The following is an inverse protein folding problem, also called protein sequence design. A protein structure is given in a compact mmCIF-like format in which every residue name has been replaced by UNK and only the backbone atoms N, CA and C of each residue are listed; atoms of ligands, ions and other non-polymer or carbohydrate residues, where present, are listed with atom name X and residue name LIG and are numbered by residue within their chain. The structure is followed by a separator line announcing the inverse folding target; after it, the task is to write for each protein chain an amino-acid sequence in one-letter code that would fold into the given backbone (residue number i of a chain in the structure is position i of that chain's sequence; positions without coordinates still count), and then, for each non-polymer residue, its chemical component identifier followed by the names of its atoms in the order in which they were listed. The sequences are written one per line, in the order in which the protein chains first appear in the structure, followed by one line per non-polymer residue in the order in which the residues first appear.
data_IF_305748643964
#
_entry.id   IF_305748643964
#
_cell.length_a   1.000
_cell.length_b   1.000
_cell.length_c   1.000
_cell.angle_alpha   90.00
_cell.angle_beta   90.00
_cell.angle_gamma   90.00
#
_symmetry.space_group_name_H-M   'P 1'
#
loop_
_entity.id
_entity.type
_entity.pdbx_description
1 polymer ?
#
# COMPACT_ATOMS: atom_id res chain seq x y z
N UNK A 1 -0.03 33.21 8.61
CA UNK A 1 0.34 31.99 7.91
C UNK A 1 -0.34 32.59 6.32
N UNK A 2 0.24 33.48 5.29
CA UNK A 2 -0.22 33.46 4.08
C UNK A 2 -0.54 32.54 3.52
N UNK A 3 -2.44 32.74 2.89
CA UNK A 3 -2.54 31.25 2.21
C UNK A 3 -1.57 30.51 0.92
N UNK A 4 -1.00 31.62 0.11
CA UNK A 4 0.00 31.22 -1.06
C UNK A 4 1.51 30.15 -0.38
N UNK A 5 1.56 30.85 1.08
CA UNK A 5 2.92 30.10 2.07
C UNK A 5 1.91 28.59 2.19
N UNK A 6 1.07 28.34 2.74
CA UNK A 6 0.28 27.31 3.15
C UNK A 6 0.00 26.07 2.16
N UNK A 7 0.18 26.62 1.03
CA UNK A 7 -0.23 25.98 -0.58
C UNK A 7 1.60 25.55 -0.79
N UNK A 8 1.98 26.69 -0.95
CA UNK A 8 3.82 25.80 -1.64
C UNK A 8 4.20 25.00 -0.42
N UNK A 9 4.19 25.43 0.66
CA UNK A 9 4.53 24.32 1.83
C UNK A 9 3.42 23.02 1.82
N UNK A 10 2.64 22.64 1.55
CA UNK A 10 2.00 21.39 1.08
C UNK A 10 2.23 21.20 0.21
N UNK A 11 2.35 21.67 -1.41
CA UNK A 11 3.18 21.01 -2.00
C UNK A 11 4.65 20.54 -2.06
N UNK A 12 5.11 21.05 -1.60
CA UNK A 12 6.63 20.73 -0.77
C UNK A 12 6.59 18.91 -0.05
N UNK A 13 6.09 19.49 0.96
CA UNK A 13 5.31 18.54 1.94
C UNK A 13 4.56 17.23 0.96
N UNK A 14 3.89 17.57 0.36
CA UNK A 14 3.32 15.92 -0.75
C UNK A 14 4.24 15.29 -1.65
N UNK A 15 5.28 16.18 -1.79
CA UNK A 15 6.39 15.34 -2.94
C UNK A 15 7.08 14.95 -1.61
N UNK A 16 7.66 15.01 -0.87
CA UNK A 16 8.26 14.07 -0.07
C UNK A 16 7.79 12.64 0.88
N UNK A 17 6.26 13.30 1.19
CA UNK A 17 5.30 12.16 1.67
C UNK A 17 5.26 11.18 0.30
N UNK A 18 4.98 11.41 -0.77
CA UNK A 18 4.88 10.35 -1.63
C UNK A 18 6.03 9.36 -1.97
N UNK A 19 7.05 9.58 -1.99
CA UNK A 19 8.48 8.22 -1.88
C UNK A 19 8.33 7.72 -0.54
N UNK A 20 7.93 8.72 0.86
CA UNK A 20 8.05 7.32 2.06
C UNK A 20 6.92 6.16 1.49
N UNK A 21 5.83 6.58 0.60
CA UNK A 21 4.68 5.47 0.73
C UNK A 21 4.89 4.97 -0.17
N UNK A 22 5.91 4.90 -1.53
CA UNK A 22 6.46 3.98 -2.49
C UNK A 22 7.35 3.30 -1.79
N UNK A 23 8.26 3.71 -0.93
CA UNK A 23 9.84 2.87 -0.51
C UNK A 23 9.41 2.11 0.01
N UNK A 24 8.56 2.13 1.42
CA UNK A 24 8.59 1.55 2.30
C UNK A 24 7.57 -0.41 2.42
N UNK A 25 7.05 -0.35 1.16
CA UNK A 25 6.52 -1.02 0.72
C UNK A 25 7.22 -2.33 -0.01
N UNK A 26 8.18 -0.93 -1.03
CA UNK A 26 9.02 -1.95 -1.21
C UNK A 26 10.79 -2.51 -0.93
N UNK A 27 11.17 -2.42 0.43
CA UNK A 27 12.23 -2.47 1.24
C UNK A 27 11.06 -3.90 2.16
N UNK A 28 10.24 -3.95 2.48
CA UNK A 28 9.47 -4.98 3.27
C UNK A 28 9.51 -6.20 1.95
N UNK A 29 9.46 -5.75 0.69
CA UNK A 29 9.77 -7.38 0.05
C UNK A 29 10.71 -7.49 0.11
N UNK A 30 11.90 -7.08 0.31
CA UNK A 30 13.17 -6.55 -0.60
C UNK A 30 13.76 -7.80 0.78
N UNK A 31 13.72 -7.41 2.00
CA UNK A 31 13.95 -8.39 3.00
C UNK A 31 13.58 -9.55 3.52
N UNK A 32 12.11 -9.33 2.93
CA UNK A 32 10.97 -10.67 3.83
C UNK A 32 10.66 -11.65 2.88
N UNK A 33 10.65 -13.29 2.94
CA UNK A 33 10.50 -13.68 2.50
C UNK A 33 8.57 -13.76 1.39
N UNK A 34 8.04 -14.37 0.19
CA UNK A 34 7.08 -14.63 -0.01
C UNK A 34 6.14 -14.75 1.09
N UNK A 35 6.32 -15.65 1.78
CA UNK A 35 4.77 -16.89 2.85
C UNK A 35 4.55 -15.60 3.55
N UNK A 36 5.32 -14.51 4.30
CA UNK A 36 5.03 -13.78 5.24
C UNK A 36 5.48 -12.10 4.96
N UNK A 37 5.26 -12.15 3.28
CA UNK A 37 5.10 -10.36 3.00
C UNK A 37 3.88 -9.49 3.28
N UNK A 38 2.57 -10.73 3.38
CA UNK A 38 1.21 -9.70 3.45
C UNK A 38 1.42 -9.14 5.02
N UNK A 39 1.81 -10.43 6.47
CA UNK A 39 1.63 -10.27 7.80
C UNK A 39 3.14 -8.79 7.78
N UNK A 40 4.00 -8.74 7.09
CA UNK A 40 5.09 -8.00 7.68
C UNK A 40 4.46 -6.16 7.27
N UNK A 41 4.08 -6.61 5.54
CA UNK A 41 3.35 -5.20 5.05
C UNK A 41 2.35 -4.67 6.13
N UNK A 42 1.46 -5.57 6.58
CA UNK A 42 0.30 -5.25 7.46
C UNK A 42 1.08 -4.50 8.77
N UNK A 43 1.76 -5.09 9.20
CA UNK A 43 2.49 -4.51 10.56
C UNK A 43 2.82 -3.38 9.97
N UNK A 44 3.25 -2.64 8.94
CA UNK A 44 4.03 -1.63 9.00
C UNK A 44 2.95 -0.76 8.60
N UNK A 45 1.84 -0.84 7.96
CA UNK A 45 0.49 -0.10 7.94
C UNK A 45 -0.12 -0.13 9.25
N UNK A 46 -0.11 -0.77 10.04
CA UNK A 46 -1.04 -0.83 10.91
C UNK A 46 -0.36 0.42 12.39
N UNK A 47 0.95 0.08 12.37
CA UNK A 47 2.05 1.29 13.42
C UNK A 47 2.20 2.79 12.16
N UNK A 48 1.93 2.80 11.12
CA UNK A 48 1.86 3.72 10.37
C UNK A 48 0.22 4.51 11.11
N UNK A 49 -0.45 3.77 11.28
CA UNK A 49 -1.90 4.49 11.90
C UNK A 49 -2.23 4.43 13.07
N UNK A 50 -1.14 3.53 13.55
CA UNK A 50 -1.52 3.96 15.09
C UNK A 50 -0.84 5.23 15.38
N UNK A 51 0.59 6.05 14.57
CA UNK A 51 1.41 6.77 14.65
C UNK A 51 0.40 8.37 14.12
N UNK A 52 -0.27 7.89 12.94
CA UNK A 52 -1.88 8.60 12.52
C UNK A 52 -2.44 9.44 13.55
N UNK A 53 -3.12 8.09 14.24
CA UNK A 53 -4.32 8.46 15.31
C UNK A 53 -3.67 9.66 16.23
N UNK A 54 -2.48 9.25 16.87
CA UNK A 54 -1.72 9.64 18.00
C UNK A 54 -1.11 11.04 17.34
N UNK A 55 -1.29 11.31 16.19
CA UNK A 55 -0.74 12.75 15.67
C UNK A 55 -2.17 13.53 15.57
N UNK A 56 -3.25 12.63 15.25
CA UNK A 56 -4.53 13.57 15.38
C UNK A 56 -5.07 13.99 16.52
N UNK A 57 -4.90 13.59 17.66
CA UNK A 57 -5.17 13.27 18.93
C UNK A 57 -4.34 14.56 19.91
N UNK A 58 -2.62 14.55 18.73
CA UNK A 58 -2.19 15.92 19.43
C UNK A 58 -2.83 17.10 18.82
N UNK A 59 -3.27 17.22 17.43
CA UNK A 59 -3.44 17.89 16.81
C UNK A 59 -5.23 18.61 17.35
N UNK A 60 -5.88 17.68 17.91
CA UNK A 60 -7.04 18.39 18.40
C UNK A 60 -6.59 19.14 19.96
N UNK A 61 -5.47 18.98 20.94
CA UNK A 61 -5.10 19.63 21.88
C UNK A 61 -4.20 20.74 21.46
N UNK A 62 -3.67 20.62 20.88
CA UNK A 62 -1.94 21.68 20.32
C UNK A 62 -2.81 22.37 19.55
N UNK A 63 -3.70 22.48 18.54
CA UNK A 63 -4.25 23.34 17.60
C UNK A 63 -4.87 25.06 18.63
N UNK A 64 -6.24 23.92 19.18
CA UNK A 64 -6.90 25.28 19.65
C UNK A 64 -5.51 26.01 21.09
N UNK A 65 -5.23 25.14 21.62
CA UNK A 65 -3.89 25.74 22.72
C UNK A 65 -2.72 27.04 22.26
N UNK A 66 -2.41 26.22 21.48
CA UNK A 66 -1.15 26.83 20.97
C UNK A 66 -1.07 27.79 19.66
N UNK A 67 -2.19 27.48 19.06
CA UNK A 67 -2.72 27.75 17.67
C UNK A 67 -1.61 26.56 16.65
N UNK A 68 -1.97 27.06 14.97
CA UNK A 68 -1.12 26.38 14.09
C UNK A 68 0.04 26.04 13.98
N UNK A 69 0.70 27.44 14.24
CA UNK A 69 2.51 27.45 14.23
C UNK A 69 3.08 26.66 14.88
N UNK A 70 2.86 26.32 16.00
CA UNK A 70 3.22 25.27 17.03
C UNK A 70 3.06 23.99 16.55
N UNK A 71 2.01 23.75 15.74
CA UNK A 71 1.93 22.69 15.10
C UNK A 71 2.56 22.07 14.43
N UNK A 72 3.01 22.95 13.35
CA UNK A 72 4.20 22.79 12.20
C UNK A 72 5.34 22.65 12.74
N UNK A 73 6.11 23.29 13.80
CA UNK A 73 7.40 23.59 14.25
C UNK A 73 7.65 21.76 15.29
N UNK A 74 6.83 21.66 15.73
CA UNK A 74 6.22 20.16 16.77
C UNK A 74 7.08 19.12 15.44
N UNK A 75 5.75 19.10 14.32
CA UNK A 75 6.27 18.13 13.13
C UNK A 75 7.05 18.64 12.38
N UNK A 76 8.05 19.31 12.35
CA UNK A 76 9.47 19.92 12.08
C UNK A 76 10.33 18.73 12.85
N UNK A 77 10.44 19.11 14.26
CA UNK A 77 11.08 18.47 15.01
C UNK A 77 11.12 17.21 14.95
N UNK A 78 10.13 16.35 14.79
CA UNK A 78 9.92 14.98 14.77
C UNK A 78 10.39 14.54 13.50
N UNK A 79 10.27 15.05 12.33
CA UNK A 79 10.49 14.83 11.20
C UNK A 79 11.98 14.85 11.02
N UNK A 80 13.15 15.72 11.84
CA UNK A 80 14.30 15.76 11.68
C UNK A 80 14.79 15.16 12.67
N UNK A 81 14.25 14.66 13.70
CA UNK A 81 14.45 13.58 14.69
C UNK A 81 14.65 12.17 13.73
N UNK A 82 13.81 12.15 12.90
CA UNK A 82 13.08 10.41 12.23
C UNK A 82 14.37 10.80 11.23
N UNK A 83 14.80 11.89 10.42
CA UNK A 83 15.86 11.83 9.33
C UNK A 83 17.26 11.43 10.09
N UNK A 84 17.55 12.19 11.24
CA UNK A 84 18.77 11.87 12.23
C UNK A 84 18.85 9.87 12.38
N UNK A 85 17.44 9.67 13.02
CA UNK A 85 17.87 8.24 13.22
C UNK A 85 17.74 7.16 11.53
N UNK A 86 17.16 7.68 10.94
CA UNK A 86 17.17 6.92 9.61
C UNK A 86 18.79 7.23 9.31
N UNK A 87 19.14 8.06 9.00
CA UNK A 87 20.85 8.00 8.60
C UNK A 87 21.70 7.03 9.29
N UNK A 88 21.05 6.69 10.83
CA UNK A 88 22.00 5.31 11.77
C UNK A 88 21.19 4.40 11.68
N UNK A 89 20.38 4.54 11.45
CA UNK A 89 19.78 2.85 11.69
C UNK A 89 19.07 2.56 9.83
N UNK A 90 18.84 3.28 9.10
CA UNK A 90 18.30 2.91 7.65
C UNK A 90 19.54 2.48 7.00
N UNK A 91 19.58 0.69 6.73
CA UNK A 91 20.57 0.43 5.77
C UNK A 91 20.10 0.30 4.74
N UNK A 92 20.77 0.27 4.00
CA UNK A 92 20.76 0.45 2.06
C UNK A 92 20.53 -1.17 1.95
N UNK A 93 19.42 -1.35 1.32
CA UNK A 93 18.74 -3.05 1.16
C UNK A 93 18.83 -3.44 -0.44
N UNK A 94 19.48 -2.37 -1.25
CA UNK A 94 19.52 -1.99 -3.05
C UNK A 94 20.78 -2.95 -3.32
N UNK A 95 20.18 -4.49 -4.04
CA UNK A 95 20.80 -5.58 -4.53
C UNK A 95 20.58 -5.88 -5.89
N UNK A 96 22.09 -5.64 -6.52
CA UNK A 96 21.16 -6.01 -8.35
C UNK A 96 21.39 -7.01 -7.90
N UNK A 97 20.06 -7.81 -8.32
CA UNK A 97 20.27 -9.12 -8.80
C UNK A 97 19.72 -9.72 -10.02
N UNK A 98 20.45 -10.83 -10.43
CA UNK A 98 20.32 -11.05 -11.37
C UNK A 98 18.94 -11.84 -12.13
N UNK A 99 19.16 -11.42 -13.39
CA UNK A 99 17.14 -11.96 -13.66
C UNK A 99 16.58 -13.25 -13.61
N UNK A 100 18.31 -14.10 -13.16
CA UNK A 100 17.34 -15.62 -12.85
C UNK A 100 17.71 -15.71 -11.46
N UNK A 101 17.59 -14.99 -10.64
CA UNK A 101 17.09 -14.93 -9.44
C UNK A 101 15.83 -15.18 -8.97
N UNK A 102 15.19 -13.91 -9.73
CA UNK A 102 13.84 -13.93 -9.50
C UNK A 102 13.04 -15.25 -9.77
N UNK A 103 13.66 -16.05 -10.29
CA UNK A 103 13.12 -17.80 -10.71
C UNK A 103 13.82 -18.76 -9.85
N UNK A 104 14.14 -18.06 -9.26
CA UNK A 104 14.77 -19.13 -8.30
C UNK A 104 15.55 -19.85 -8.88
N UNK A 105 16.50 -19.58 -9.78
CA UNK A 105 17.79 -20.26 -10.84
C UNK A 105 18.88 -19.43 -10.23
N UNK A 106 19.96 -20.39 -10.48
CA UNK A 106 21.50 -19.78 -9.67
C UNK A 106 22.42 -20.36 -11.24
N UNK A 107 23.03 -19.40 -11.52
CA UNK A 107 23.74 -19.83 -12.98
C UNK A 107 24.99 -20.08 -11.80
N UNK A 108 25.24 -21.59 -11.75
CA UNK A 108 26.41 -21.84 -11.43
C UNK A 108 27.58 -21.98 -12.71
N UNK A 109 28.85 -21.50 -12.61
CA UNK A 109 29.72 -22.12 -13.09
C UNK A 109 30.58 -22.79 -12.75
N UNK A 110 30.71 -23.73 -13.47
CA UNK A 110 31.11 -25.21 -13.05
C UNK A 110 32.77 -25.38 -13.67
N UNK A 111 34.03 -25.71 -12.74
CA UNK A 111 35.15 -25.89 -13.06
C UNK A 111 34.62 -27.42 -13.79
N UNK A 112 36.17 -28.11 -14.50
CA UNK A 112 36.11 -29.63 -15.21
C UNK A 112 35.79 -30.68 -13.96
N UNK A 113 36.30 -29.77 -12.58
CA UNK A 113 36.11 -31.05 -11.80
C UNK A 113 34.93 -31.01 -11.07
N UNK A 114 33.45 -30.19 -11.56
CA UNK A 114 32.36 -30.18 -11.00
C UNK A 114 32.25 -29.17 -10.05
N UNK A 115 33.10 -28.37 -9.17
CA UNK A 115 33.14 -27.45 -8.25
C UNK A 115 32.65 -25.85 -8.53
N UNK A 116 32.32 -24.95 -8.22
CA UNK A 116 31.63 -23.33 -8.10
C UNK A 116 33.07 -22.78 -8.24
N UNK A 117 33.37 -22.18 -9.76
CA UNK A 117 34.10 -21.87 -9.96
C UNK A 117 33.77 -20.55 -10.85
N UNK A 118 33.61 -19.24 -10.45
CA UNK A 118 33.79 -18.05 -11.24
C UNK A 118 34.25 -18.43 -12.56
N UNK A 119 35.45 -18.75 -12.76
CA UNK A 119 36.21 -18.79 -14.18
C UNK A 119 35.54 -20.04 -14.88
N UNK A 120 34.74 -21.40 -14.37
CA UNK A 120 34.49 -22.21 -14.79
C UNK A 120 33.56 -22.47 -16.23
N UNK A 121 33.95 -22.66 -17.02
CA UNK A 121 33.69 -23.33 -18.59
C UNK A 121 32.51 -23.75 -18.88
N UNK A 122 31.38 -24.50 -18.15
CA UNK A 122 30.41 -24.69 -18.19
C UNK A 122 29.66 -23.92 -16.90
N UNK A 123 28.37 -22.95 -17.83
CA UNK A 123 26.94 -22.70 -17.09
C UNK A 123 26.38 -23.55 -16.65
N UNK A 124 25.45 -23.51 -15.60
CA UNK A 124 24.55 -24.87 -15.43
C UNK A 124 23.17 -24.01 -14.44
N UNK A 125 21.94 -24.07 -14.64
CA UNK A 125 21.45 -23.50 -13.85
C UNK A 125 20.27 -24.27 -13.50
N UNK A 126 20.58 -24.21 -11.64
CA UNK A 126 20.23 -25.19 -10.61
C UNK A 126 18.93 -24.35 -10.24
N UNK A 127 18.04 -24.83 -10.14
CA UNK A 127 16.56 -24.33 -10.05
C UNK A 127 16.51 -24.17 -7.97
N UNK A 128 16.98 -23.60 -7.00
CA UNK A 128 17.31 -23.71 -5.79
C UNK A 128 15.68 -23.86 -5.36
N UNK A 129 15.02 -24.82 -4.57
CA UNK A 129 14.18 -25.06 -3.79
C UNK A 129 14.62 -24.57 -1.99
N UNK A 130 13.82 -24.13 -1.65
CA UNK A 130 13.54 -23.90 -0.34
C UNK A 130 14.43 -24.27 1.04
N UNK A 131 14.22 -25.64 0.61
CA UNK A 131 15.13 -26.63 1.13
C UNK A 131 16.42 -26.62 1.38
N UNK A 132 17.19 -25.84 0.44
CA UNK A 132 18.49 -25.50 0.45
C UNK A 132 18.63 -24.17 1.17
N UNK A 133 19.55 -24.76 2.83
CA UNK A 133 19.84 -24.00 3.59
C UNK A 133 21.04 -23.12 2.32
N UNK A 134 20.58 -21.21 2.21
CA UNK A 134 22.10 -20.64 2.01
C UNK A 134 23.10 -20.85 3.25
N UNK A 135 24.22 -21.33 3.04
CA UNK A 135 25.09 -20.87 3.94
C UNK A 135 25.87 -19.35 3.39
N UNK A 136 25.58 -18.61 4.12
CA UNK A 136 26.14 -16.95 3.95
C UNK A 136 27.77 -17.21 3.40
N UNK A 137 28.41 -16.45 2.47
CA UNK A 137 29.48 -16.56 2.30
C UNK A 137 30.19 -15.11 2.02
N UNK A 138 30.23 -15.37 3.48
CA UNK A 138 31.18 -13.99 3.44
C UNK A 138 32.99 -13.45 3.21
N UNK A 139 33.04 -14.87 2.59
CA UNK A 139 34.84 -14.87 2.10
C UNK A 139 34.41 -13.94 0.21
N UNK A 140 33.33 -14.76 0.03
CA UNK A 140 32.91 -13.97 -1.82
C UNK A 140 32.53 -12.75 -1.63
N UNK A 141 31.50 -11.94 -0.48
CA UNK A 141 31.07 -10.72 -0.74
C UNK A 141 31.58 -9.85 0.77
N UNK A 142 32.40 -9.93 1.09
CA UNK A 142 32.76 -9.42 2.42
C UNK A 142 32.17 -9.08 3.77
N UNK A 143 32.62 -8.57 4.72
CA UNK A 143 31.70 -8.66 5.83
C UNK A 143 31.18 -6.52 5.92
N UNK A 144 29.92 -7.18 5.94
CA UNK A 144 29.33 -5.29 5.92
C UNK A 144 29.63 -4.96 7.08
N UNK A 145 30.18 -3.74 7.00
CA UNK A 145 30.91 -2.80 7.95
C UNK A 145 29.96 -1.90 8.29
N UNK A 146 29.99 -1.31 9.60
CA UNK A 146 29.17 -0.35 9.73
C UNK A 146 29.41 1.25 8.74
N UNK A 147 30.56 1.57 9.09
CA UNK A 147 31.15 2.67 7.58
C UNK A 147 30.45 2.71 6.74
N UNK A 148 30.49 1.08 5.88
CA UNK A 148 29.57 0.71 4.31
C UNK A 148 28.51 0.96 4.41
N UNK A 149 27.54 0.55 5.63
CA UNK A 149 26.33 1.23 5.58
C UNK A 149 25.75 2.48 5.40
N UNK A 150 26.85 3.21 6.61
CA UNK A 150 26.66 4.85 6.53
C UNK A 150 27.47 5.89 5.12
N UNK A 151 27.75 5.06 3.95
CA UNK A 151 28.00 5.89 3.13
C UNK A 151 26.61 5.76 2.44
N UNK A 152 26.17 7.49 1.70
CA UNK A 152 25.30 8.08 1.01
C UNK A 152 24.70 7.20 0.05
N UNK A 153 25.77 7.08 -1.11
CA UNK A 153 25.96 6.53 -2.27
C UNK A 153 26.50 5.77 -2.43
N UNK A 154 25.92 4.18 -2.10
CA UNK A 154 26.39 2.46 -2.79
C UNK A 154 26.61 2.60 -4.46
N UNK A 155 25.71 3.08 -5.22
CA UNK A 155 25.58 3.02 -6.17
C UNK A 155 26.06 4.22 -7.29
N UNK A 156 26.34 4.27 -8.58
CA UNK A 156 26.62 5.40 -9.96
C UNK A 156 25.16 5.62 -10.59
N UNK A 157 24.25 6.74 -10.28
CA UNK A 157 23.07 6.53 -10.85
C UNK A 157 22.99 6.42 -12.19
N UNK A 158 22.19 5.37 -12.92
CA UNK A 158 22.10 5.69 -14.43
C UNK A 158 21.01 5.86 -14.81
N UNK A 159 20.31 7.19 -15.89
CA UNK A 159 19.93 7.90 -15.73
C UNK A 159 18.72 7.09 -16.99
N UNK A 160 19.68 6.43 -17.89
CA UNK A 160 19.04 5.07 -18.80
C UNK A 160 17.67 4.03 -18.18
N UNK A 161 18.66 3.88 -16.85
CA UNK A 161 17.26 3.19 -15.91
C UNK A 161 16.03 4.24 -15.84
N UNK A 162 16.14 5.23 -15.60
CA UNK A 162 14.97 6.12 -15.29
C UNK A 162 13.81 6.01 -16.25
N UNK A 163 14.47 6.58 -17.76
CA UNK A 163 13.45 6.32 -18.69
C UNK A 163 12.45 5.03 -18.72
N UNK A 164 13.49 3.58 -18.65
CA UNK A 164 13.31 2.28 -18.73
C UNK A 164 11.98 2.16 -17.99
N UNK A 165 12.11 2.65 -16.28
CA UNK A 165 10.87 2.70 -15.39
C UNK A 165 9.73 3.36 -15.89
N UNK A 166 9.95 4.69 -16.48
CA UNK A 166 8.95 5.53 -16.88
C UNK A 166 7.85 4.73 -17.79
N UNK A 167 8.66 4.02 -18.90
CA UNK A 167 8.00 2.84 -19.62
C UNK A 167 7.93 2.04 -19.44
N UNK A 168 8.20 1.25 -18.23
CA UNK A 168 7.35 0.33 -17.48
C UNK A 168 6.15 0.55 -16.68
N UNK A 169 6.35 1.88 -16.51
CA UNK A 169 4.91 2.59 -15.83
C UNK A 169 3.83 2.66 -16.68
N UNK A 170 3.96 2.88 -17.87
CA UNK A 170 3.25 2.95 -19.24
C UNK A 170 2.47 1.42 -19.62
N UNK A 171 3.56 0.79 -19.71
CA UNK A 171 3.15 -0.37 -19.74
C UNK A 171 2.29 -1.23 -18.76
N UNK A 172 2.63 -0.98 -17.71
CA UNK A 172 1.74 -1.14 -16.66
C UNK A 172 0.11 -1.12 -16.73
N UNK A 173 0.01 0.29 -16.93
CA UNK A 173 -1.26 1.32 -17.30
C UNK A 173 -2.15 0.42 -18.16
N UNK A 174 -1.34 -0.21 -18.94
CA UNK A 174 -1.85 -1.24 -20.57
C UNK A 174 -2.41 -2.63 -19.98
N UNK A 175 -2.12 -3.14 -18.53
CA UNK A 175 -2.72 -4.29 -18.07
C UNK A 175 -3.97 -3.63 -17.13
N UNK A 176 -4.99 -4.96 -17.74
CA UNK A 176 -6.20 -5.19 -17.42
C UNK A 176 -6.48 -4.87 -15.70
N UNK A 177 -5.46 -5.97 -15.44
CA UNK A 177 -5.47 -7.03 -13.97
C UNK A 177 -4.78 -5.40 -12.44
N UNK A 178 -3.97 -4.47 -13.30
CA UNK A 178 -3.41 -3.50 -12.09
C UNK A 178 -4.03 -2.42 -12.95
N UNK A 179 -4.75 -1.77 -13.34
CA UNK A 179 -5.39 -0.97 -13.72
C UNK A 179 -6.62 -1.10 -13.10
N UNK A 180 -7.77 -2.43 -13.24
CA UNK A 180 -8.70 -2.73 -11.49
C UNK A 180 -8.39 -2.10 -10.65
N UNK A 181 -6.77 -2.90 -10.08
CA UNK A 181 -6.27 -2.76 -8.65
C UNK A 181 -6.28 -1.59 -8.17
N UNK A 182 -5.39 -0.69 -9.36
CA UNK A 182 -5.45 0.84 -9.12
C UNK A 182 -7.06 1.36 -8.64
N UNK A 183 -7.57 1.43 -10.04
CA UNK A 183 -9.24 1.88 -9.78
C UNK A 183 -10.23 1.18 -8.68
N UNK A 184 -9.72 0.24 -8.00
CA UNK A 184 -10.12 -0.72 -6.54
C UNK A 184 -9.51 0.39 -5.48
N UNK A 185 -8.26 0.36 -5.23
CA UNK A 185 -7.59 1.41 -4.40
C UNK A 185 -8.05 2.64 -4.53
N UNK A 186 -8.18 3.50 -5.65
CA UNK A 186 -8.86 4.86 -6.04
C UNK A 186 -10.36 4.98 -5.40
N UNK A 187 -11.07 4.00 -5.92
CA UNK A 187 -12.36 4.30 -5.38
C UNK A 187 -12.41 4.27 -3.92
N UNK A 188 -11.67 2.73 -2.93
CA UNK A 188 -11.84 3.04 -1.92
C UNK A 188 -11.48 4.29 -0.45
N UNK A 189 -10.05 4.62 -1.26
CA UNK A 189 -9.76 5.66 -0.78
C UNK A 189 -10.39 7.00 -0.88
N UNK A 190 -10.93 6.89 -2.38
CA UNK A 190 -11.86 8.71 -2.52
C UNK A 190 -13.15 8.46 -1.40
N UNK A 191 -13.61 7.37 -1.37
CA UNK A 191 -14.70 6.88 -0.01
C UNK A 191 -14.16 7.16 1.23
N UNK A 192 -13.28 6.62 1.31
CA UNK A 192 -12.29 7.47 2.72
C UNK A 192 -12.44 8.69 2.99
N UNK A 193 -11.84 9.32 2.03
CA UNK A 193 -11.41 10.82 1.87
C UNK A 193 -13.07 11.84 1.92
N UNK A 194 -13.94 11.34 1.20
CA UNK A 194 -15.32 11.71 1.25
C UNK A 194 -15.54 11.50 3.01
N UNK A 195 -15.44 10.71 3.40
CA UNK A 195 -16.20 10.76 4.83
C UNK A 195 -15.31 10.95 5.70
N UNK A 196 -13.91 10.88 5.59
CA UNK A 196 -12.79 11.99 6.65
C UNK A 196 -13.25 13.39 6.40
N UNK A 197 -13.88 14.06 5.11
CA UNK A 197 -13.88 15.27 5.15
C UNK A 197 -15.08 15.93 5.40
N UNK A 198 -16.20 15.24 5.88
CA UNK A 198 -17.78 15.18 6.06
C UNK A 198 -18.31 15.02 7.26
N UNK A 199 -16.97 14.11 7.93
CA UNK A 199 -17.68 13.33 9.45
C UNK A 199 -17.77 14.63 10.37
N UNK A 200 -16.70 15.12 10.18
CA UNK A 200 -16.61 16.32 11.24
C UNK A 200 -18.06 17.45 11.40
N UNK A 201 -18.20 17.86 10.09
CA UNK A 201 -19.30 18.63 10.08
C UNK A 201 -20.80 18.01 10.13
N UNK A 202 -20.89 17.02 10.00
CA UNK A 202 -22.13 16.51 10.52
C UNK A 202 -22.08 15.81 11.93
N UNK A 203 -21.32 15.85 12.40
CA UNK A 203 -20.90 15.66 14.16
C UNK A 203 -21.08 16.78 14.76
N UNK A 204 -20.25 17.87 14.09
CA UNK A 204 -20.44 19.29 15.13
C UNK A 204 -22.21 20.00 14.62
N UNK A 205 -22.91 19.60 13.84
CA UNK A 205 -24.09 20.27 13.24
C UNK A 205 -25.05 19.56 14.25
N UNK A 206 -26.47 20.05 15.07
CA UNK A 206 -27.48 19.31 15.62
C UNK A 206 -27.87 18.11 14.80
N UNK A 207 -28.33 16.91 15.53
CA UNK A 207 -28.68 16.79 16.77
C UNK A 207 -27.46 16.49 17.90
N UNK A 208 -26.19 16.26 16.99
CA UNK A 208 -25.14 15.50 17.94
C UNK A 208 -24.34 16.68 18.75
N UNK A 209 -23.91 17.46 18.09
CA UNK A 209 -23.14 18.58 18.85
C UNK A 209 -22.11 18.46 19.53
N UNK A 210 -21.32 17.30 18.65
CA UNK A 210 -19.80 17.08 19.26
C UNK A 210 -18.91 18.31 19.44
N UNK A 211 -18.19 18.18 20.69
CA UNK A 211 -17.10 19.40 21.35
C UNK A 211 -16.09 18.82 19.74
N UNK A 212 -15.07 20.27 19.69
CA UNK A 212 -14.08 19.17 19.04
C UNK A 212 -12.92 19.02 19.16
N UNK A 213 -12.98 18.64 20.71
CA UNK A 213 -11.77 17.77 21.42
C UNK A 213 -12.05 16.34 21.04
N UNK A 214 -13.63 15.95 20.88
CA UNK A 214 -14.15 14.63 20.53
C UNK A 214 -13.86 14.24 19.53
N UNK A 215 -13.32 14.84 18.28
CA UNK A 215 -13.28 14.42 17.01
C UNK A 215 -12.24 13.59 17.15
N UNK A 216 -11.11 13.68 17.73
CA UNK A 216 -9.70 13.19 17.77
C UNK A 216 -10.07 11.95 18.47
N UNK A 217 -10.91 11.44 19.36
CA UNK A 217 -11.11 10.32 20.10
C UNK A 217 -11.96 9.51 18.67
N UNK A 218 -13.07 10.11 17.70
CA UNK A 218 -13.32 9.47 16.77
C UNK A 218 -12.15 8.70 15.08
N UNK A 219 -11.17 9.60 15.66
CA UNK A 219 -10.03 8.77 15.23
C UNK A 219 -9.26 7.59 15.87
N UNK A 220 -8.91 7.82 17.09
CA UNK A 220 -8.47 6.64 17.89
C UNK A 220 -9.44 5.37 17.67
N UNK A 221 -10.31 5.48 17.33
CA UNK A 221 -11.19 3.75 16.82
C UNK A 221 -10.30 3.23 15.48
N UNK A 222 -9.57 4.02 14.71
CA UNK A 222 -8.98 3.46 13.60
C UNK A 222 -7.45 2.46 14.03
N UNK A 223 -7.71 3.17 15.50
CA UNK A 223 -6.45 1.76 16.03
C UNK A 223 -6.79 0.75 16.24
N UNK A 224 -8.47 0.07 16.31
CA UNK A 224 -8.67 -1.07 16.56
C UNK A 224 -8.87 -1.38 15.31
N UNK A 225 -9.23 -0.72 14.17
CA UNK A 225 -9.38 -1.25 12.32
C UNK A 225 -7.51 -2.03 12.22
N UNK A 226 -6.35 -1.08 12.81
CA UNK A 226 -5.39 -1.94 12.56
C UNK A 226 -4.77 -3.15 13.49
N UNK A 227 -5.65 -3.11 14.73
CA UNK A 227 -5.59 -4.49 16.01
C UNK A 227 -6.38 -5.75 15.27
N UNK A 228 -7.38 -4.97 14.29
CA UNK A 228 -8.07 -6.27 13.35
C UNK A 228 -7.56 -6.22 12.71
N UNK A 229 -7.00 -5.63 11.35
CA UNK A 229 -6.34 -5.82 10.35
C UNK A 229 -5.02 -6.73 9.88
N UNK A 230 -4.34 -6.15 10.94
CA UNK A 230 -3.15 -7.59 11.52
C UNK A 230 -3.14 -8.55 11.18
N UNK A 231 -4.00 -9.29 12.13
CA UNK A 231 -4.21 -10.85 12.23
C UNK A 231 -5.23 -11.14 11.25
N UNK A 232 -6.33 -10.47 10.32
CA UNK A 232 -7.28 -10.86 9.98
C UNK A 232 -6.42 -10.74 8.34
N UNK A 233 -6.22 -9.98 7.76
CA UNK A 233 -5.60 -9.23 6.39
C UNK A 233 -4.20 -9.60 6.43
N UNK A 234 -3.27 -9.56 7.14
CA UNK A 234 -1.93 -9.84 7.34
C UNK A 234 -1.90 -11.39 7.80
N UNK A 235 -2.11 -12.03 8.60
CA UNK A 235 -1.89 -13.29 9.06
C UNK A 235 -2.73 -14.15 8.31
N UNK A 236 -4.23 -13.79 8.52
CA UNK A 236 -4.81 -14.69 7.83
C UNK A 236 -4.83 -14.67 6.14
N UNK A 237 -4.61 -13.80 5.58
CA UNK A 237 -3.89 -13.72 4.09
C UNK A 237 -2.95 -14.79 4.07
N UNK A 238 -1.84 -14.60 4.83
CA UNK A 238 -0.36 -15.78 4.68
C UNK A 238 -1.16 -17.15 4.51
N UNK A 239 -2.18 -16.94 5.98
CA UNK A 239 -2.25 -18.57 6.50
C UNK A 239 -3.25 -19.36 5.04
N UNK A 240 -4.44 -18.41 4.35
CA UNK A 240 -5.45 -18.86 3.51
C UNK A 240 -4.52 -19.11 2.15
N UNK A 241 -3.59 -18.46 1.58
CA UNK A 241 -2.61 -18.61 0.28
C UNK A 241 -2.03 -19.82 1.02
N UNK A 242 -1.40 -20.17 1.86
CA UNK A 242 -0.58 -21.08 2.26
C UNK A 242 -1.38 -22.64 2.05
N UNK A 243 -2.84 -22.32 2.52
CA UNK A 243 -3.85 -23.47 2.76
C UNK A 243 -3.92 -23.88 1.32
N UNK A 244 -4.58 -22.84 0.39
CA UNK A 244 -4.42 -23.10 -0.83
C UNK A 244 -3.38 -23.76 -1.22
N UNK A 245 -2.28 -22.90 -1.74
CA UNK A 245 -1.39 -23.11 -1.98
C UNK A 245 -0.95 -25.18 -1.78
N UNK A 246 -1.21 -25.30 -0.40
CA UNK A 246 -0.97 -26.29 -0.29
C UNK A 246 -2.10 -27.56 -0.67
N UNK A 247 -3.17 -27.27 -1.35
CA UNK A 247 -4.72 -28.01 -1.59
C UNK A 247 -4.02 -28.17 -3.42
N UNK A 248 -3.63 -27.21 -4.14
CA UNK A 248 -2.92 -27.42 -5.29
C UNK A 248 -1.44 -27.70 -5.43
N UNK A 249 -0.77 -28.72 -5.02
CA UNK A 249 -0.06 -29.08 -5.77
C UNK A 249 1.66 -28.36 -5.43
N UNK A 250 1.14 -27.67 -3.89
CA UNK A 250 1.95 -26.46 -3.48
C UNK A 250 2.58 -25.73 -4.81
N UNK A 251 1.81 -25.17 -5.64
CA UNK A 251 1.69 -24.03 -6.84
C UNK A 251 1.31 -22.82 -6.23
N UNK A 252 2.02 -21.66 -6.07
CA UNK A 252 1.99 -20.79 -5.43
C UNK A 252 0.99 -19.33 -6.67
N UNK A 253 0.05 -19.29 -6.29
CA UNK A 253 -0.60 -18.07 -7.12
C UNK A 253 -0.99 -16.87 -6.53
N UNK A 254 -0.50 -15.67 -7.06
CA UNK A 254 -1.02 -14.55 -5.97
C UNK A 254 -2.45 -13.92 -6.36
N UNK A 255 -3.44 -14.80 -7.23
CA UNK A 255 -4.86 -14.72 -7.04
C UNK A 255 -5.21 -15.12 -5.91
N UNK A 256 -4.79 -15.96 -5.61
CA UNK A 256 -5.74 -16.28 -4.24
C UNK A 256 -5.97 -15.06 -2.92
N UNK A 257 -4.49 -14.39 -2.76
CA UNK A 257 -5.53 -13.33 -2.60
C UNK A 257 -6.20 -12.47 -2.62
N UNK A 258 -7.27 -12.27 -3.68
CA UNK A 258 -7.82 -11.59 -4.24
C UNK A 258 -9.20 -12.31 -2.95
N UNK A 259 -9.44 -13.27 -2.82
CA UNK A 259 -10.35 -14.60 -2.10
C UNK A 259 -10.63 -13.28 -0.76
N UNK A 260 -9.65 -12.83 -0.09
CA UNK A 260 -9.42 -11.79 1.63
C UNK A 260 -9.74 -10.62 0.91
N UNK A 261 -9.85 -9.73 -0.07
CA UNK A 261 -10.25 -8.60 -0.74
C UNK A 261 -11.95 -8.49 -0.71
N UNK A 262 -12.75 -9.87 -0.83
CA UNK A 262 -13.89 -10.23 -0.64
C UNK A 262 -13.96 -9.16 1.07
N UNK A 263 -14.01 -9.26 1.66
CA UNK A 263 -13.94 -8.83 3.22
C UNK A 263 -13.82 -6.74 3.31
N UNK A 264 -12.94 -7.05 2.87
CA UNK A 264 -12.67 -4.86 2.79
C UNK A 264 -14.09 -4.86 1.31
N UNK A 265 -14.22 -5.48 0.75
CA UNK A 265 -15.46 -5.16 -0.28
C UNK A 265 -16.28 -4.97 0.63
N UNK A 266 -16.78 -5.71 0.82
CA UNK A 266 -18.16 -6.10 1.83
C UNK A 266 -18.19 -4.71 2.71
N UNK A 267 -17.06 -4.44 3.64
CA UNK A 267 -17.23 -3.43 4.30
C UNK A 267 -17.32 -2.10 3.80
N UNK A 268 -16.28 -1.79 2.60
CA UNK A 268 -16.88 -0.55 2.16
C UNK A 268 -18.23 -0.73 1.73
N UNK A 269 -19.13 -1.46 0.99
CA UNK A 269 -20.52 -1.32 0.80
C UNK A 269 -21.08 -0.78 1.77
N UNK A 270 -21.13 -1.95 3.13
CA UNK A 270 -21.53 -1.50 4.46
C UNK A 270 -21.30 -0.13 4.72
N UNK A 271 -20.40 0.36 4.96
CA UNK A 271 -20.00 1.24 5.50
C UNK A 271 -20.50 2.69 4.70
N UNK A 272 -20.49 2.75 3.52
CA UNK A 272 -21.34 3.61 2.33
C UNK A 272 -22.63 3.69 2.85
N UNK A 273 -23.42 2.80 3.20
CA UNK A 273 -24.86 2.54 2.75
C UNK A 273 -24.80 2.96 4.49
N UNK A 274 -24.49 2.17 5.30
CA UNK A 274 -25.07 3.63 6.37
C UNK A 274 -24.37 4.44 6.80
N UNK A 275 -23.16 4.98 6.06
CA UNK A 275 -22.72 6.50 6.32
C UNK A 275 -23.83 7.67 5.74
N UNK A 276 -24.38 7.23 4.36
CA UNK A 276 -25.45 7.84 3.39
C UNK A 276 -26.38 8.06 3.90
N UNK A 277 -27.16 6.85 4.95
CA UNK A 277 -28.44 6.82 5.41
C UNK A 277 -28.25 8.22 6.88
N UNK A 278 -27.20 7.75 7.57
CA UNK A 278 -26.97 8.59 9.62
C UNK A 278 -26.78 9.71 8.54
N UNK A 279 -26.09 10.53 7.30
CA UNK A 279 -25.85 12.11 7.53
C UNK A 279 -27.30 12.46 6.70
N UNK A 280 -28.39 11.76 5.77
CA UNK A 280 -29.11 12.25 5.47
C UNK A 280 -30.20 12.30 6.58
N UNK A 281 -30.66 11.62 7.65
CA UNK A 281 -31.74 11.44 8.49
C UNK A 281 -30.70 11.98 9.83
N UNK A 282 -30.01 12.67 10.40
CA UNK A 282 -29.22 12.89 11.48
C UNK A 282 -30.17 12.66 13.14
N UNK A 283 -31.65 12.97 12.32
CA UNK A 283 -32.48 13.06 13.62
C UNK A 283 -32.66 10.95 13.97
N UNK A 284 -32.64 10.95 13.15
CA UNK A 284 -32.97 8.84 13.41
C UNK A 284 -32.43 7.92 14.14
N UNK A 285 -30.61 8.51 13.60
CA UNK A 285 -29.62 7.29 13.38
C UNK A 285 -28.91 7.91 14.70
N UNK A 286 -28.65 7.41 15.34
CA UNK A 286 -27.34 7.56 16.53
C UNK A 286 -25.93 7.69 16.22
N UNK A 287 -25.29 8.78 16.80
CA UNK A 287 -23.85 9.02 16.39
C UNK A 287 -22.93 8.33 15.68
N UNK A 288 -23.08 6.43 16.28
CA UNK A 288 -22.44 6.02 16.01
C UNK A 288 -22.54 4.86 15.03
N UNK A 289 -23.48 5.26 14.15
CA UNK A 289 -24.10 5.03 12.59
C UNK A 289 -23.15 6.06 12.17
N UNK A 290 -22.64 7.42 12.15
CA UNK A 290 -21.63 7.93 11.65
C UNK A 290 -20.23 7.33 11.87
N UNK A 291 -19.60 7.11 13.09
CA UNK A 291 -18.34 6.94 13.29
C UNK A 291 -17.74 5.40 12.82
N UNK A 292 -18.87 4.43 13.00
CA UNK A 292 -18.61 2.99 12.73
C UNK A 292 -18.14 2.82 11.52
N UNK A 293 -19.40 3.20 11.01
CA UNK A 293 -18.98 3.46 9.48
C UNK A 293 -17.72 3.82 8.84
N UNK A 294 -17.29 5.43 9.05
CA UNK A 294 -16.49 6.27 8.57
C UNK A 294 -14.63 5.21 9.00
N UNK A 295 -14.86 4.08 10.29
CA UNK A 295 -13.82 3.51 10.31
C UNK A 295 -14.06 2.53 9.64
N UNK A 296 -15.19 1.67 9.48
CA UNK A 296 -15.71 0.55 8.63
C UNK A 296 -14.55 0.73 6.82
N UNK A 297 -15.10 2.45 6.82
CA UNK A 297 -14.26 2.71 5.18
C UNK A 297 -13.13 2.53 5.27
N UNK A 298 -12.20 2.78 6.42
CA UNK A 298 -11.08 3.04 6.41
C UNK A 298 -10.33 1.95 6.81
N UNK A 299 -10.92 0.81 7.33
CA UNK A 299 -10.42 -0.49 7.23
C UNK A 299 -10.52 -1.13 6.12
N UNK A 300 -11.52 -1.24 5.17
CA UNK A 300 -11.84 -1.33 3.94
C UNK A 300 -10.53 -0.44 3.10
N UNK A 301 -10.48 0.48 2.98
CA UNK A 301 -9.44 1.08 2.01
C UNK A 301 -8.06 0.30 2.61
N UNK A 302 -7.50 0.31 4.02
CA UNK A 302 -6.11 -0.37 4.16
C UNK A 302 -6.01 -2.04 3.77
N UNK A 303 -7.67 -2.26 4.28
CA UNK A 303 -6.94 -3.78 3.54
C UNK A 303 -7.15 -4.01 1.74
N UNK A 304 -7.98 -3.48 1.02
CA UNK A 304 -7.78 -2.80 -0.41
C UNK A 304 -6.36 -2.53 -0.14
N UNK A 305 -5.89 -1.70 0.09
CA UNK A 305 -4.55 -1.40 0.03
C UNK A 305 -3.27 -2.72 -0.05
N UNK A 306 -3.15 -3.13 1.29
CA UNK A 306 -2.61 -4.41 1.89
C UNK A 306 -2.78 -5.55 0.30
N UNK A 307 -3.73 -5.44 -0.07
CA UNK A 307 -3.90 -6.75 -0.83
C UNK A 307 -3.51 -6.29 -2.15
N UNK A 308 -4.23 -4.71 -2.84
CA UNK A 308 -3.11 -4.16 -3.96
C UNK A 308 -1.72 -4.11 -4.13
N UNK A 309 -1.08 -3.82 -3.11
CA UNK A 309 0.67 -4.23 -3.16
C UNK A 309 1.02 -5.04 -2.91
N UNK A 310 0.23 -6.30 -2.81
CA UNK A 310 0.77 -7.68 -2.60
C UNK A 310 0.54 -8.12 -3.53
N UNK A 311 -0.78 -8.59 -4.09
CA UNK A 311 -1.22 -8.79 -5.40
C UNK A 311 0.05 -8.22 -6.73
N UNK A 312 0.17 -6.85 -6.71
CA UNK A 312 0.79 -6.39 -7.63
C UNK A 312 2.31 -6.81 -8.01
N UNK A 313 2.93 -6.68 -6.24
CA UNK A 313 4.33 -7.18 -6.07
C UNK A 313 4.41 -8.61 -6.68
N UNK A 314 3.41 -9.90 -6.58
CA UNK A 314 3.53 -11.07 -6.20
C UNK A 314 3.48 -11.04 -7.83
N UNK A 315 2.16 -10.56 -8.09
CA UNK A 315 2.30 -10.89 -10.22
C UNK A 315 3.42 -10.80 -10.62
N UNK A 316 4.15 -9.53 -10.41
CA UNK A 316 5.15 -9.46 -11.66
C UNK A 316 6.33 -8.74 -10.50
N UNK A 317 6.97 -9.68 -9.84
CA UNK A 317 8.15 -9.43 -9.07
C UNK A 317 9.33 -8.90 -9.56
N UNK A 318 9.81 -8.76 -10.52
CA UNK A 318 10.83 -8.29 -11.59
C UNK A 318 10.87 -7.04 -11.66
N UNK A 319 9.32 -6.26 -11.78
CA UNK A 319 8.66 -4.86 -11.99
C UNK A 319 7.77 -4.83 -11.13
N UNK A 320 7.80 -5.13 -9.64
CA UNK A 320 7.60 -4.50 -8.69
C UNK A 320 7.67 -3.07 -8.41
N UNK A 321 8.45 -2.09 -8.17
CA UNK A 321 9.14 -0.83 -8.31
C UNK A 321 7.83 0.05 -9.16
N UNK A 322 7.69 -0.20 -10.88
CA UNK A 322 6.93 0.48 -11.32
C UNK A 322 5.46 0.51 -10.99
N UNK A 323 4.93 -0.81 -10.85
CA UNK A 323 3.98 -1.67 -10.62
C UNK A 323 3.56 -0.58 -9.12
N UNK A 324 4.35 -0.69 -7.74
CA UNK A 324 3.76 0.04 -6.95
C UNK A 324 3.78 1.60 -6.69
N UNK A 325 4.33 2.12 -7.70
CA UNK A 325 4.35 3.28 -8.33
C UNK A 325 3.26 3.47 -8.99
N UNK A 326 2.32 2.89 -10.09
CA UNK A 326 1.49 3.08 -10.34
C UNK A 326 -0.16 2.45 -9.79
N UNK A 327 -0.08 1.92 -8.54
CA UNK A 327 -1.15 1.86 -7.67
C UNK A 327 -0.53 2.93 -6.05
N UNK A 328 0.23 3.20 -5.93
CA UNK A 328 0.24 4.25 -4.78
C UNK A 328 0.07 5.90 -4.90
N UNK A 329 0.72 5.96 -6.28
CA UNK A 329 0.40 7.19 -6.83
C UNK A 329 -0.76 7.56 -7.68
N UNK A 330 -1.20 6.27 -8.41
CA UNK A 330 -2.70 6.70 -9.50
C UNK A 330 -3.57 6.39 -8.23
N UNK A 331 -3.47 5.81 -6.96
CA UNK A 331 -4.77 5.88 -6.24
C UNK A 331 -5.53 7.57 -6.23
N UNK A 332 -4.36 8.27 -5.66
CA UNK A 332 -4.37 9.60 -5.25
C UNK A 332 -4.81 10.57 -6.04
N UNK A 333 -4.62 9.97 -7.65
CA UNK A 333 -5.30 10.76 -8.59
C UNK A 333 -7.06 10.50 -8.71
N UNK A 334 -7.16 9.34 -8.42
CA UNK A 334 -8.48 8.99 -8.22
C UNK A 334 -8.95 9.49 -7.52
N UNK A 335 -8.77 9.36 -6.11
CA UNK A 335 -9.43 9.55 -5.26
C UNK A 335 -9.61 11.09 -4.71
N UNK A 336 -8.52 12.08 -5.59
CA UNK A 336 -8.15 13.18 -5.38
C UNK A 336 -9.67 13.66 -6.30
N UNK A 337 -10.11 13.15 -7.92
CA UNK A 337 -11.18 13.30 -8.34
C UNK A 337 -12.23 13.32 -7.78
N UNK A 338 -12.48 12.24 -7.12
CA UNK A 338 -13.21 11.97 -6.46
C UNK A 338 -14.06 12.39 -5.03
N UNK A 339 -12.96 13.17 -4.40
CA UNK A 339 -12.62 14.18 -3.40
C UNK A 339 -12.93 15.33 -3.92
N UNK A 340 -12.75 15.63 -5.09
CA UNK A 340 -13.49 17.21 -5.79
C UNK A 340 -14.52 17.33 -6.22
N UNK A 341 -15.74 15.69 -6.22
CA UNK A 341 -16.65 15.82 -6.63
C UNK A 341 -17.47 15.94 -5.75
N UNK A 342 -16.89 16.12 -4.23
CA UNK A 342 -17.73 15.48 -2.79
C UNK A 342 -18.41 16.90 -2.80
N UNK A 343 -18.56 17.51 -2.53
CA UNK A 343 -18.92 19.12 -2.38
C UNK A 343 -20.33 19.07 -3.04
N UNK A 344 -19.86 19.41 -4.13
CA UNK A 344 -20.78 19.58 -5.44
C UNK A 344 -22.32 18.41 -5.18
N UNK A 345 -21.49 17.28 -5.08
CA UNK A 345 -22.62 16.05 -4.71
C UNK A 345 -23.54 16.09 -3.87
N UNK A 346 -22.40 16.31 -2.71
CA UNK A 346 -23.94 16.70 -1.68
C UNK A 346 -24.72 17.67 -1.77
N UNK A 347 -24.18 18.88 -2.28
CA UNK A 347 -25.32 19.87 -2.55
C UNK A 347 -26.34 19.86 -3.65
N UNK A 348 -26.26 19.03 -4.69
CA UNK A 348 -27.19 18.17 -5.90
C UNK A 348 -28.18 17.04 -5.32
N UNK A 349 -27.37 16.41 -4.56
CA UNK A 349 -28.13 14.80 -3.89
C UNK A 349 -28.11 14.30 -2.86
N UNK A 350 -27.47 15.01 -2.25
CA UNK A 350 -27.67 15.17 -0.59
C UNK A 350 -26.30 13.94 -0.39
N UNK A 351 -26.51 13.91 1.02
CA UNK A 351 -25.32 12.85 1.03
C UNK A 351 -25.55 11.01 1.18
N UNK A 352 -26.95 10.69 0.76
CA UNK A 352 -28.05 9.34 1.12
C UNK A 352 -27.61 9.36 -0.85
N UNK A 353 -27.70 10.01 -1.41
CA UNK A 353 -27.29 9.81 -2.85
C UNK A 353 -26.12 9.73 -3.44
N UNK A 354 -25.05 10.84 -2.79
CA UNK A 354 -23.83 10.52 -3.15
C UNK A 354 -23.22 9.54 -2.53
N UNK A 355 -23.56 8.71 -1.20
CA UNK A 355 -23.23 7.31 -0.78
C UNK A 355 -23.03 5.84 -1.11
N UNK A 356 -24.91 6.44 -1.74
CA UNK A 356 -25.50 4.95 -2.68
C UNK A 356 -24.36 4.87 -4.03
N UNK A 357 -24.31 6.26 -4.70
CA UNK A 357 -23.26 6.25 -6.24
C UNK A 357 -22.30 5.50 -6.11
N UNK A 358 -21.45 6.04 -4.38
CA UNK A 358 -20.15 5.36 -4.34
C UNK A 358 -20.19 3.88 -3.98
N UNK A 359 -21.41 3.63 -3.02
CA UNK A 359 -22.07 2.05 -2.66
C UNK A 359 -21.84 1.22 -3.85
N UNK A 360 -22.06 2.14 -5.28
CA UNK A 360 -22.54 1.08 -6.48
C UNK A 360 -21.07 0.58 -7.20
N UNK A 361 -20.65 1.98 -7.38
CA UNK A 361 -19.03 1.87 -7.67
C UNK A 361 -18.13 0.81 -6.88
N UNK A 362 -17.79 0.76 -5.59
CA UNK A 362 -17.48 -0.21 -4.78
C UNK A 362 -17.62 -1.73 -5.39
N UNK A 363 -19.35 -1.50 -5.52
CA UNK A 363 -19.76 -2.87 -5.76
C UNK A 363 -19.27 -3.31 -6.73
N UNK A 364 -19.47 -2.61 -8.21
CA UNK A 364 -19.36 -3.05 -9.36
C UNK A 364 -17.63 -3.28 -9.60
N UNK A 365 -16.92 -2.49 -9.16
CA UNK A 365 -15.35 -2.63 -9.08
C UNK A 365 -15.07 -3.59 -8.26
N UNK A 366 -15.27 -4.06 -7.04
CA UNK A 366 -15.77 -5.06 -5.95
C UNK A 366 -15.98 -6.57 -6.91
N UNK A 367 -16.85 -6.37 -7.31
CA UNK A 367 -17.78 -7.42 -8.49
C UNK A 367 -16.47 -8.03 -10.05
N UNK A 368 -16.16 -6.71 -10.27
CA UNK A 368 -15.24 -7.10 -11.24
C UNK A 368 -13.81 -8.24 -10.44
N UNK A 369 -13.39 -8.09 -9.38
CA UNK A 369 -12.63 -9.01 -8.29
C UNK A 369 -12.92 -11.05 -8.75
N UNK A 370 -13.69 -11.24 -9.06
CA UNK A 370 -14.52 -12.64 -9.68
C UNK A 370 -14.20 -12.82 -11.15
N UNK A 371 -13.97 -11.97 -12.10
CA UNK A 371 -13.20 -12.16 -13.95
C UNK A 371 -11.56 -12.40 -13.30
N UNK A 372 -11.40 -11.05 -12.82
CA UNK A 372 -9.94 -11.41 -12.75
C UNK A 372 -9.49 -12.22 -11.76
N UNK A 373 -10.23 -12.67 -10.66
CA UNK A 373 -9.66 -13.93 -10.21
C UNK A 373 -9.52 -15.46 -10.94
N UNK A 374 -10.77 -15.41 -11.93
CA UNK A 374 -10.47 -16.71 -13.03
C UNK A 374 -9.67 -16.32 -14.31
N UNK A 375 -9.40 -15.01 -14.87
CA UNK A 375 -8.73 -14.42 -16.07
C UNK A 375 -7.41 -14.32 -15.62
N UNK A 376 -6.60 -14.32 -14.51
CA UNK A 376 -5.21 -13.46 -13.63
C UNK A 376 -4.55 -14.32 -14.44
N UNK A 377 -4.36 -15.52 -14.13
CA UNK A 377 -3.18 -16.10 -14.69
C UNK A 377 -3.22 -16.34 -16.25
N UNK A 378 -4.11 -16.14 -17.23
CA UNK A 378 -3.84 -15.80 -18.38
C UNK A 378 -3.56 -14.34 -18.68
N UNK A 379 -4.13 -13.38 -18.28
CA UNK A 379 -3.68 -11.99 -18.76
C UNK A 379 -1.69 -11.81 -17.83
N UNK A 380 -1.72 -12.49 -17.12
CA UNK A 380 -0.56 -12.54 -16.72
C UNK A 380 0.25 -12.92 -17.46
N UNK A 381 0.28 -14.63 -18.21
CA UNK A 381 0.73 -15.00 -19.07
C UNK A 381 0.70 -14.06 -20.52
N UNK A 382 -0.17 -13.74 -20.98
CA UNK A 382 -0.21 -12.99 -21.91
C UNK A 382 0.99 -11.42 -22.05
N UNK A 383 0.71 -10.85 -20.87
CA UNK A 383 1.59 -9.74 -20.19
C UNK A 383 3.05 -9.45 -20.41
N UNK A 384 3.14 -10.45 -19.78
CA UNK A 384 4.91 -11.93 -19.72
C UNK A 384 5.12 -11.89 -21.15
N UNK A 385 4.43 -12.41 -22.13
CA UNK A 385 4.92 -12.89 -23.63
C UNK A 385 4.89 -11.60 -24.40
N UNK A 386 3.59 -10.52 -24.28
CA UNK A 386 3.85 -9.13 -25.34
C UNK A 386 3.94 -8.03 -24.88
N UNK A 387 4.09 -7.86 -23.31
CA UNK A 387 4.46 -6.96 -23.28
C UNK A 387 6.14 -6.32 -22.70
N UNK A 388 5.99 -7.15 -21.97
CA UNK A 388 7.71 -7.68 -21.33
C UNK A 388 8.27 -9.12 -22.06
N UNK A 389 9.03 -9.31 -23.12
CA UNK A 389 9.16 -10.35 -23.80
C UNK A 389 10.45 -10.79 -22.86
N UNK A 390 11.23 -9.87 -22.66
CA UNK A 390 12.83 -10.48 -21.48
C UNK A 390 12.31 -10.98 -20.34
N UNK A 391 10.97 -11.50 -19.98
CA UNK A 391 10.45 -12.16 -18.70
C UNK A 391 10.48 -13.61 -19.38
N UNK A 392 10.13 -13.20 -20.74
CA UNK A 392 9.36 -15.41 -21.03
C UNK A 392 10.33 -15.70 -21.84
N UNK A 393 11.96 -15.30 -21.85
CA UNK A 393 13.39 -15.81 -22.14
C UNK A 393 13.83 -16.13 -21.22
#
# INVERSE_FOLDING_TARGET
MSLSSHIAGRNIYSLAAGQSEALAPFIIEEIHFLHERSAKLSWFIGVQTVGTAAMFIATAYIVPAWGTKWWYLIATFINAAVLVLAFFFAVETKYERPVDADRGAVHLKLDEDGNVNKNGDTEMVFQVLTRQTHVLQPEVFGPRTWRHNLTIFHFKPDWRQTVIFYKEIAQALCLPNIVWMLLLNGAFLGIYVYQSSTFSSILMSPPYTFKYDWLGYVQLVQVLDCVILVPLLGYGSDMLVRALSTWRNGTFQPEYRLIILSLPIISAIISCVFFGQAGAFPNRWHWITIVAPYNLGYFAFLGANLVGITYAIESLPSKAGPLLLVICAGRGFISFGLSYSTVPLINLIGYNGAMNIFAIIAGVIGALTFPVYYFGSRIRMWATKKVWPEISQ
#
